data_IF_813044451602
#
_entry.id   IF_813044451602
#
_cell.length_a   1.000
_cell.length_b   1.000
_cell.length_c   1.000
_cell.angle_alpha   90.00
_cell.angle_beta   90.00
_cell.angle_gamma   90.00
#
_symmetry.space_group_name_H-M   'P 1'
#
loop_
_entity.id
_entity.type
_entity.pdbx_description
1 polymer ?
#
# COMPACT_ATOMS: atom_id res chain seq x y z
N UNK A 1 -16.27 27.07 -9.61
CA UNK A 1 -18.07 25.94 -8.67
C UNK A 1 -16.47 25.38 -7.77
N UNK A 2 -17.09 25.53 -6.47
CA UNK A 2 -15.97 24.87 -5.03
C UNK A 2 -16.58 23.12 -5.52
N UNK A 3 -15.54 22.33 -5.29
CA UNK A 3 -16.23 20.96 -5.23
C UNK A 3 -16.40 20.67 -4.29
N UNK A 4 -17.74 19.91 -3.96
CA UNK A 4 -18.21 19.92 -2.93
C UNK A 4 -18.08 18.44 -2.78
N UNK A 5 -17.31 17.83 -1.54
CA UNK A 5 -16.76 16.38 -1.52
C UNK A 5 -18.01 15.88 -0.44
N UNK A 6 -19.22 16.08 -0.11
CA UNK A 6 -20.06 15.36 1.49
C UNK A 6 -20.74 14.62 0.61
N UNK A 7 -21.26 14.60 -0.52
CA UNK A 7 -22.14 13.15 -1.41
C UNK A 7 -20.99 12.28 -1.29
N UNK A 8 -20.00 11.97 -1.54
CA UNK A 8 -18.72 11.10 -1.91
C UNK A 8 -17.93 11.08 -0.52
N UNK A 9 -17.52 11.60 0.52
CA UNK A 9 -17.62 11.19 1.91
C UNK A 9 -18.31 10.54 2.76
N UNK A 10 -19.44 10.82 2.61
CA UNK A 10 -20.86 9.80 3.03
C UNK A 10 -20.88 8.46 2.25
N UNK A 11 -20.38 7.88 0.87
CA UNK A 11 -20.44 6.92 0.31
C UNK A 11 -19.25 6.27 0.55
N UNK A 12 -18.23 6.55 0.59
CA UNK A 12 -16.93 6.80 1.39
C UNK A 12 -16.66 6.39 2.18
N UNK A 13 -17.76 6.75 3.35
CA UNK A 13 -18.12 6.46 5.02
C UNK A 13 -16.79 7.03 5.67
N UNK A 14 -15.51 8.03 4.88
CA UNK A 14 -14.24 8.88 5.77
C UNK A 14 -14.76 9.90 5.63
N UNK A 15 -14.58 10.97 6.12
CA UNK A 15 -14.04 12.65 6.51
C UNK A 15 -12.89 12.96 6.15
N UNK A 16 -12.35 13.32 5.29
CA UNK A 16 -11.13 13.76 5.12
C UNK A 16 -10.97 15.54 5.46
N UNK A 17 -9.93 15.20 6.64
CA UNK A 17 -9.10 16.62 7.40
C UNK A 17 -8.66 17.18 5.31
N UNK A 18 -7.92 17.31 4.71
CA UNK A 18 -7.79 17.85 3.59
C UNK A 18 -8.76 17.18 2.53
N UNK A 19 -9.51 18.48 1.60
CA UNK A 19 -10.45 17.44 0.80
C UNK A 19 -9.37 17.98 -0.60
N UNK A 20 -8.67 18.03 -0.47
CA UNK A 20 -8.23 18.43 -1.98
C UNK A 20 -6.87 16.93 -1.96
N UNK A 21 -6.68 15.86 -0.90
CA UNK A 21 -6.15 14.92 -1.40
C UNK A 21 -7.65 13.66 -2.01
N UNK A 22 -8.95 14.02 -1.80
CA UNK A 22 -10.25 13.14 -2.02
C UNK A 22 -10.10 13.63 -3.70
N UNK A 23 -10.05 15.21 -3.40
CA UNK A 23 -10.24 15.49 -5.36
C UNK A 23 -9.03 15.25 -6.16
N UNK A 24 -7.89 14.77 -5.39
CA UNK A 24 -6.54 14.40 -6.51
C UNK A 24 -7.02 12.63 -6.67
N UNK A 25 -7.24 12.08 -5.45
CA UNK A 25 -7.36 10.74 -5.40
C UNK A 25 -8.26 10.18 -6.74
N UNK A 26 -9.31 11.66 -6.88
CA UNK A 26 -10.91 11.11 -8.26
C UNK A 26 -10.25 11.54 -9.43
N UNK A 27 -8.98 12.63 -9.88
CA UNK A 27 -8.71 12.99 -10.82
C UNK A 27 -7.56 12.14 -11.71
N UNK A 28 -8.16 12.15 -12.60
CA UNK A 28 -7.70 11.17 -13.62
C UNK A 28 -6.83 11.84 -14.58
N UNK A 29 -5.69 11.21 -14.99
CA UNK A 29 -4.73 11.80 -15.53
C UNK A 29 -5.23 12.86 -17.16
N UNK A 30 -6.47 12.14 -17.60
CA UNK A 30 -7.06 12.91 -18.60
C UNK A 30 -7.75 14.17 -18.62
N UNK A 31 -8.05 14.31 -16.82
CA UNK A 31 -8.00 15.73 -16.62
C UNK A 31 -7.56 16.35 -16.51
N UNK A 32 -6.23 15.92 -15.69
CA UNK A 32 -5.03 17.16 -14.62
C UNK A 32 -4.61 17.89 -16.41
N UNK A 33 -4.83 16.90 -17.63
CA UNK A 33 -3.68 17.25 -18.94
C UNK A 33 -4.75 18.70 -19.87
N UNK A 34 -5.98 18.80 -19.00
CA UNK A 34 -6.88 19.67 -19.54
C UNK A 34 -7.01 21.14 -19.00
N UNK A 35 -6.14 21.05 -17.30
CA UNK A 35 -5.93 22.00 -16.01
C UNK A 35 -4.61 23.35 -16.52
N UNK A 36 -4.38 23.50 -15.26
CA UNK A 36 -3.09 24.37 -15.52
C UNK A 36 -1.88 23.57 -15.40
N UNK A 37 -2.42 22.39 -14.14
CA UNK A 37 -1.61 21.92 -13.14
C UNK A 37 -1.67 20.12 -14.04
N UNK A 38 -1.24 20.32 -15.26
CA UNK A 38 -1.11 18.67 -15.98
C UNK A 38 -0.67 17.69 -15.35
N UNK A 39 0.57 17.55 -14.19
CA UNK A 39 1.04 16.22 -13.12
C UNK A 39 -0.02 16.38 -12.44
N UNK A 40 -1.01 17.48 -11.09
CA UNK A 40 -1.79 17.27 -10.40
C UNK A 40 -2.89 15.92 -10.77
N UNK A 41 -2.45 14.68 -10.86
CA UNK A 41 -3.34 13.42 -11.02
C UNK A 41 -3.18 12.03 -10.09
N UNK A 42 -3.96 11.19 -10.08
CA UNK A 42 -4.29 10.39 -9.33
C UNK A 42 -2.78 9.12 -9.37
N UNK A 43 -2.51 9.10 -10.06
CA UNK A 43 -1.40 8.27 -10.37
C UNK A 43 -0.13 8.33 -9.28
N UNK A 44 0.33 9.05 -8.80
CA UNK A 44 0.97 8.84 -7.60
C UNK A 44 0.43 8.12 -6.11
N UNK A 45 -0.93 8.57 -6.34
CA UNK A 45 -1.55 7.93 -4.65
C UNK A 45 -2.03 6.51 -5.11
N UNK A 46 -2.31 6.43 -6.44
CA UNK A 46 -2.28 4.69 -7.12
C UNK A 46 -0.93 3.97 -6.38
N UNK A 47 0.23 4.30 -6.59
CA UNK A 47 1.36 4.04 -6.50
C UNK A 47 1.36 3.31 -4.62
N UNK A 48 0.75 4.85 -3.99
CA UNK A 48 1.11 4.58 -2.83
C UNK A 48 0.02 3.81 -2.29
N UNK A 49 -1.04 3.65 -2.59
CA UNK A 49 -2.63 2.95 -2.23
C UNK A 49 -2.38 1.68 -2.72
N UNK A 50 -1.94 1.13 -3.63
CA UNK A 50 -1.34 -0.23 -3.96
C UNK A 50 -0.43 -0.64 -2.92
N UNK A 51 0.62 -0.25 -2.50
CA UNK A 51 1.35 -0.76 -1.34
C UNK A 51 0.41 -0.76 -0.01
N UNK A 52 -0.49 0.37 0.10
CA UNK A 52 -1.27 0.56 1.36
C UNK A 52 -2.58 -0.65 1.28
N UNK A 53 -3.03 -0.65 0.36
CA UNK A 53 -4.07 -1.90 0.46
C UNK A 53 -3.20 -3.39 0.60
N UNK A 54 -2.28 -3.82 0.00
CA UNK A 54 -1.71 -4.98 -0.03
C UNK A 54 -1.21 -4.76 1.68
N UNK A 55 -0.44 -4.34 2.49
CA UNK A 55 0.14 -4.30 3.33
C UNK A 55 -1.03 -4.64 4.65
N UNK A 56 -2.67 -3.98 4.38
CA UNK A 56 -3.56 -4.31 5.31
C UNK A 56 -3.98 -5.62 4.86
N UNK A 57 -4.10 -5.75 4.02
CA UNK A 57 -4.61 -7.51 3.68
C UNK A 57 -3.40 -7.89 3.89
N UNK A 58 -2.54 -8.20 4.03
CA UNK A 58 -1.23 -9.26 4.68
C UNK A 58 -1.48 -8.84 5.74
N UNK A 59 -1.64 -7.55 6.56
CA UNK A 59 -2.19 -8.05 8.21
C UNK A 59 -3.11 -8.43 8.31
N UNK A 60 -4.17 -8.20 8.17
CA UNK A 60 -5.35 -8.89 8.72
C UNK A 60 -5.59 -10.31 8.22
N UNK A 61 -4.52 -10.45 7.34
CA UNK A 61 -4.58 -12.28 7.25
C UNK A 61 -3.62 -12.54 7.61
N UNK A 62 -2.57 -12.13 8.17
CA UNK A 62 -1.62 -12.69 8.92
C UNK A 62 -2.08 -13.18 10.50
N UNK A 63 -2.96 -11.86 11.33
CA UNK A 63 -3.84 -12.32 12.35
C UNK A 63 -4.80 -13.11 12.39
N UNK A 64 -5.61 -13.24 11.16
CA UNK A 64 -7.14 -14.13 10.82
C UNK A 64 -6.73 -15.29 10.11
N UNK A 65 -5.47 -15.85 9.42
CA UNK A 65 -5.02 -16.78 8.62
C UNK A 65 -3.94 -17.69 9.26
N UNK A 66 -3.52 -16.89 10.22
CA UNK A 66 -1.66 -17.66 10.46
C UNK A 66 -1.87 -19.37 10.34
N UNK A 67 -2.67 -19.58 11.03
CA UNK A 67 -3.40 -21.30 10.45
C UNK A 67 -3.01 -21.73 9.56
N UNK A 68 -3.01 -21.15 8.63
CA UNK A 68 -3.15 -21.60 6.93
C UNK A 68 -1.65 -22.16 6.51
N UNK A 69 -1.64 -22.32 5.27
CA UNK A 69 -0.61 -22.89 4.66
C UNK A 69 -0.46 -21.44 3.75
N UNK A 70 1.23 -21.06 4.18
CA UNK A 70 1.14 -19.85 3.28
C UNK A 70 0.89 -19.65 2.15
N UNK A 71 0.61 -20.60 0.83
CA UNK A 71 -0.11 -20.97 -0.22
C UNK A 71 -1.64 -20.25 -0.88
N UNK A 72 -2.21 -20.99 0.41
CA UNK A 72 -3.53 -20.51 0.11
C UNK A 72 -4.01 -18.54 1.16
N UNK A 73 -2.84 -18.65 1.72
CA UNK A 73 -2.50 -16.99 2.41
C UNK A 73 -2.79 -15.91 0.97
N UNK A 74 -1.34 -16.42 0.67
CA UNK A 74 -1.61 -15.63 -1.18
C UNK A 74 -2.80 -15.88 -1.78
N UNK A 75 -3.32 -16.73 -2.06
CA UNK A 75 -4.71 -16.72 -2.93
C UNK A 75 -5.61 -16.10 -2.41
N UNK A 76 -5.77 -16.14 -0.81
CA UNK A 76 -7.03 -14.96 -0.31
C UNK A 76 -6.02 -13.40 -0.22
N UNK A 77 -4.99 -13.63 -0.72
CA UNK A 77 -4.41 -12.18 -0.99
C UNK A 77 -4.92 -11.78 -2.24
N UNK A 78 -4.49 -12.40 -3.26
CA UNK A 78 -4.63 -12.27 -4.82
C UNK A 78 -6.35 -12.07 -4.90
N UNK A 79 -6.91 -12.70 -3.94
CA UNK A 79 -8.34 -12.21 -4.23
C UNK A 79 -9.16 -10.72 -3.57
N UNK A 80 -8.35 -10.16 -2.84
CA UNK A 80 -8.81 -9.03 -2.31
C UNK A 80 -7.85 -7.70 -3.25
N UNK A 81 -6.95 -8.34 -3.28
CA UNK A 81 -5.84 -7.05 -4.46
C UNK A 81 -6.26 -7.17 -5.69
N UNK A 82 -6.69 -8.47 -6.53
CA UNK A 82 -6.60 -8.19 -8.03
C UNK A 82 -7.59 -7.49 -8.49
N UNK A 83 -7.27 -7.13 -9.96
CA UNK A 83 -7.61 -5.99 -10.68
C UNK A 83 -9.39 -5.77 -10.86
N UNK A 84 -9.91 -6.78 -10.80
CA UNK A 84 -11.68 -7.49 -10.85
C UNK A 84 -12.06 -7.07 -9.44
N UNK A 85 -11.58 -7.42 -8.74
CA UNK A 85 -12.26 -7.06 -7.16
C UNK A 85 -12.05 -5.80 -7.03
N UNK A 86 -11.04 -5.18 -7.20
CA UNK A 86 -10.58 -3.31 -6.84
C UNK A 86 -11.93 -2.87 -7.82
N UNK A 87 -11.76 -3.07 -9.12
CA UNK A 87 -13.38 -2.34 -9.25
C UNK A 87 -14.67 -2.32 -9.19
N UNK A 88 -14.70 -4.19 -8.48
CA UNK A 88 -15.40 -4.38 -7.57
C UNK A 88 -15.92 -3.67 -6.48
N UNK A 89 -14.72 -3.04 -6.23
CA UNK A 89 -14.49 -2.16 -4.79
C UNK A 89 -15.22 -0.62 -5.12
N UNK A 90 -14.55 -0.36 -6.27
CA UNK A 90 -14.89 0.97 -7.03
C UNK A 90 -16.33 1.52 -7.07
N UNK A 91 -16.58 0.03 -7.63
CA UNK A 91 -18.45 0.25 -8.15
C UNK A 91 -19.00 0.00 -6.56
N UNK A 92 -18.91 -0.59 -5.82
CA UNK A 92 -19.88 -0.76 -4.43
C UNK A 92 -19.84 0.95 -3.73
N UNK A 93 -19.12 1.76 -3.94
CA UNK A 93 -18.49 3.43 -3.69
C UNK A 93 -19.31 3.94 -5.14
N UNK A 94 -19.58 3.54 -5.95
CA UNK A 94 -20.30 4.65 -7.11
C UNK A 94 -18.79 5.63 -7.66
N UNK A 95 -17.68 4.92 -7.40
CA UNK A 95 -16.39 5.93 -7.72
C UNK A 95 -16.72 6.70 -9.26
N UNK A 96 -17.61 6.23 -10.24
CA UNK A 96 -17.32 6.66 -11.65
C UNK A 96 -18.09 7.64 -11.66
N UNK A 97 -19.11 8.40 -10.62
CA UNK A 97 -19.83 8.96 -10.25
C UNK A 97 -18.95 10.64 -10.19
N UNK A 98 -17.90 10.32 -9.24
CA UNK A 98 -17.00 11.01 -8.80
C UNK A 98 -15.79 11.82 -9.48
N UNK A 99 -15.50 10.51 -10.60
CA UNK A 99 -14.10 10.99 -11.11
C UNK A 99 -14.60 11.78 -12.09
N UNK A 100 -12.65 13.01 -12.10
CA UNK A 100 -12.84 14.21 -13.03
C UNK A 100 -12.09 13.73 -13.56
N UNK A 101 -12.87 13.36 -15.39
CA UNK A 101 -12.14 13.04 -16.69
C UNK A 101 -12.28 13.79 -17.46
N UNK A 102 -10.98 13.80 -18.83
CA UNK A 102 -11.39 15.08 -19.83
C UNK A 102 -12.28 14.35 -20.74
N UNK A 103 -12.95 15.25 -21.21
CA UNK A 103 -13.72 15.08 -22.58
C UNK A 103 -13.88 13.74 -23.24
N UNK A 104 -12.65 13.87 -23.34
CA UNK A 104 -12.58 12.32 -24.71
C UNK A 104 -12.68 11.01 -23.46
N UNK A 105 -12.17 11.15 -22.51
CA UNK A 105 -12.47 9.84 -21.27
C UNK A 105 -13.94 9.58 -21.21
N UNK A 106 -14.82 10.52 -21.11
CA UNK A 106 -15.97 11.10 -20.30
C UNK A 106 -17.03 9.87 -21.56
N UNK A 107 -16.57 10.32 -22.75
CA UNK A 107 -17.20 9.66 -23.84
C UNK A 107 -17.13 7.92 -24.06
N UNK A 108 -15.56 7.90 -23.73
CA UNK A 108 -15.84 6.50 -23.88
C UNK A 108 -16.20 5.71 -22.84
N UNK A 109 -17.27 4.68 -23.41
CA UNK A 109 -17.91 4.36 -22.25
C UNK A 109 -16.77 3.24 -21.61
N UNK A 110 -16.39 2.88 -20.02
CA UNK A 110 -15.32 2.83 -19.10
C UNK A 110 -14.80 1.17 -19.22
N UNK A 111 -16.21 0.57 -20.18
CA UNK A 111 -16.00 -0.86 -20.82
C UNK A 111 -15.30 -1.12 -21.41
N UNK A 112 -14.43 -0.66 -22.33
CA UNK A 112 -13.23 -0.51 -22.63
C UNK A 112 -12.09 0.02 -22.94
N UNK A 113 -11.38 0.33 -21.79
CA UNK A 113 -10.16 1.12 -21.82
C UNK A 113 -9.53 -0.57 -21.07
N UNK A 114 -8.54 0.25 -22.04
CA UNK A 114 -7.38 -1.14 -21.45
C UNK A 114 -6.88 -1.32 -20.08
N UNK A 115 -6.79 0.00 -19.53
CA UNK A 115 -6.36 0.05 -18.54
C UNK A 115 -7.69 0.27 -17.61
N UNK A 116 -7.20 0.02 -15.75
CA UNK A 116 -8.41 0.02 -15.45
C UNK A 116 -8.74 1.27 -14.33
N UNK A 117 -9.37 2.19 -15.29
CA UNK A 117 -9.49 3.11 -14.19
C UNK A 117 -9.85 3.58 -12.80
N UNK A 118 -10.80 2.55 -12.87
CA UNK A 118 -11.75 2.58 -11.45
C UNK A 118 -10.80 1.72 -10.17
N UNK A 119 -10.05 0.70 -10.87
CA UNK A 119 -9.14 0.08 -9.67
C UNK A 119 -8.13 0.93 -9.39
N UNK A 120 -7.74 1.64 -10.42
CA UNK A 120 -6.67 2.56 -10.25
C UNK A 120 -7.02 3.49 -9.14
N UNK A 121 -8.56 4.12 -9.38
CA UNK A 121 -8.70 5.63 -8.65
C UNK A 121 -9.34 4.74 -7.04
N UNK A 122 -9.62 3.99 -6.67
CA UNK A 122 -9.61 2.62 -5.53
C UNK A 122 -8.47 2.85 -4.84
N UNK A 123 -7.38 2.00 -5.54
CA UNK A 123 -5.88 2.06 -4.63
C UNK A 123 -5.17 4.06 -4.48
N UNK A 124 -5.47 4.99 -5.39
CA UNK A 124 -5.76 6.47 -5.09
C UNK A 124 -6.06 7.07 -3.68
N UNK A 125 -7.75 6.03 -3.85
CA UNK A 125 -8.28 6.54 -2.80
C UNK A 125 -7.70 5.64 -1.53
N UNK A 126 -7.18 4.78 -1.17
CA UNK A 126 -6.74 4.29 -0.44
C UNK A 126 -5.44 5.00 0.48
N UNK A 127 -4.88 5.44 -0.53
CA UNK A 127 -3.57 6.10 -0.61
C UNK A 127 -3.65 7.18 -0.20
N UNK A 128 -4.84 8.44 -0.66
CA UNK A 128 -5.31 9.63 0.03
C UNK A 128 -5.87 9.19 1.37
N UNK A 129 -6.70 8.24 1.96
CA UNK A 129 -7.57 8.22 2.94
C UNK A 129 -5.63 7.84 4.24
N UNK A 130 -4.88 7.14 3.92
CA UNK A 130 -3.93 6.69 4.56
C UNK A 130 -3.35 8.07 4.96
N UNK A 131 -3.30 8.74 3.52
CA UNK A 131 -2.22 9.91 3.87
C UNK A 131 -2.72 11.38 5.26
N UNK A 132 -4.28 11.31 4.88
CA UNK A 132 -5.06 11.88 5.82
C UNK A 132 -5.21 11.40 7.12
N UNK A 133 -5.71 9.93 7.44
CA UNK A 133 -5.99 9.43 8.53
C UNK A 133 -4.91 8.54 9.12
N UNK A 134 -3.60 8.27 8.48
CA UNK A 134 -2.75 7.36 9.02
C UNK A 134 -3.25 5.64 9.12
N UNK A 135 -2.63 5.04 8.78
CA UNK A 135 -2.36 3.53 8.42
C UNK A 135 -3.91 2.98 9.58
N UNK A 136 -3.94 3.10 10.99
CA UNK A 136 -4.96 2.41 11.45
C UNK A 136 -6.63 2.79 10.78
N UNK A 137 -6.39 4.06 10.60
CA UNK A 137 -7.92 4.40 10.11
C UNK A 137 -8.26 4.21 8.31
N UNK A 138 -7.10 3.92 7.48
CA UNK A 138 -6.97 3.32 5.78
C UNK A 138 -7.15 1.78 6.23
N UNK A 139 -6.71 0.92 7.37
CA UNK A 139 -7.39 -0.28 7.58
C UNK A 139 -8.05 -0.53 8.43
N UNK A 140 -8.87 0.07 9.46
CA UNK A 140 -10.37 -0.37 9.59
C UNK A 140 -11.31 0.26 8.29
N UNK A 141 -11.03 1.26 7.64
CA UNK A 141 -11.95 1.47 6.39
C UNK A 141 -12.19 0.58 5.43
N UNK A 142 -10.68 -0.20 5.03
CA UNK A 142 -10.70 -1.41 3.88
C UNK A 142 -10.91 -2.70 4.65
N UNK A 143 -10.67 -3.20 5.79
CA UNK A 143 -11.15 -4.55 6.58
C UNK A 143 -12.54 -4.30 6.55
N UNK A 144 -13.12 -2.99 7.14
CA UNK A 144 -14.69 -3.26 7.85
C UNK A 144 -15.68 -3.27 6.23
N UNK A 145 -15.32 -1.91 5.59
CA UNK A 145 -15.98 -2.39 4.10
C UNK A 145 -15.76 -3.80 3.05
N UNK A 146 -14.46 -3.74 2.76
CA UNK A 146 -14.35 -4.77 1.62
C UNK A 146 -13.75 -6.30 2.16
N UNK A 147 -13.01 -5.91 3.13
CA UNK A 147 -12.28 -7.55 3.30
C UNK A 147 -13.29 -8.29 4.38
N UNK A 148 -13.62 -7.78 5.41
CA UNK A 148 -14.28 -8.84 5.93
C UNK A 148 -15.67 -9.38 5.68
N UNK A 149 -16.26 -8.49 4.67
CA UNK A 149 -17.52 -9.03 4.06
C UNK A 149 -17.41 -9.71 3.15
N UNK A 150 -16.09 -10.06 1.97
CA UNK A 150 -15.28 -10.50 1.30
C UNK A 150 -14.66 -12.45 1.62
N UNK A 151 -14.37 -12.21 2.62
CA UNK A 151 -13.17 -13.28 3.13
C UNK A 151 -14.42 -13.96 4.06
N UNK A 152 -15.90 -13.34 4.83
CA UNK A 152 -16.48 -14.33 5.76
C UNK A 152 -16.74 -15.57 5.60
N UNK A 153 -17.02 -15.72 4.73
CA UNK A 153 -17.11 -17.55 4.08
C UNK A 153 -15.94 -18.58 3.86
N UNK A 154 -14.69 -17.78 3.43
CA UNK A 154 -13.60 -18.04 2.83
C UNK A 154 -13.08 -19.06 4.57
N UNK A 155 -13.13 -18.25 5.49
CA UNK A 155 -12.20 -18.38 6.44
C UNK A 155 -13.24 -19.34 7.51
N UNK A 156 -14.10 -20.33 6.80
CA UNK A 156 -15.13 -21.62 7.61
C UNK A 156 -14.37 -22.81 7.63
N UNK A 157 -13.03 -23.14 6.58
CA UNK A 157 -13.25 -24.16 6.55
C UNK A 157 -11.91 -24.59 5.83
N UNK A 158 -10.85 -24.37 6.83
CA UNK A 158 -9.52 -24.86 6.59
C UNK A 158 -9.28 -25.77 7.77
N UNK A 159 -8.02 -26.61 7.29
CA UNK A 159 -6.97 -27.55 8.75
C UNK A 159 -6.08 -26.88 8.72
N UNK A 160 -5.78 -26.88 9.51
CA UNK A 160 -4.82 -25.64 10.30
C UNK A 160 -3.14 -26.57 10.03
N UNK A 161 -2.34 -25.91 9.63
CA UNK A 161 -0.96 -26.10 9.28
C UNK A 161 -0.62 -25.13 8.86
N UNK A 162 0.34 -24.63 10.24
CA UNK A 162 1.10 -23.31 10.85
C UNK A 162 2.80 -23.67 9.76
N UNK A 163 3.26 -22.52 9.25
CA UNK A 163 4.81 -22.66 9.46
C UNK A 163 4.76 -21.07 9.63
N UNK A 164 5.52 -20.55 10.79
CA UNK A 164 5.74 -18.83 11.39
C UNK A 164 6.65 -18.79 10.34
N UNK A 165 7.41 -19.40 10.12
CA UNK A 165 9.07 -18.39 9.35
C UNK A 165 8.32 -18.06 7.83
N UNK A 166 7.85 -18.95 7.23
CA UNK A 166 7.32 -18.55 5.79
C UNK A 166 5.83 -17.24 6.10
N UNK A 167 5.00 -16.92 6.91
CA UNK A 167 4.08 -16.49 7.25
C UNK A 167 4.90 -15.02 7.61
N UNK A 168 6.19 -14.88 8.28
CA UNK A 168 6.72 -13.61 8.60
C UNK A 168 7.61 -13.30 7.38
N UNK A 169 8.12 -14.22 6.57
CA UNK A 169 8.59 -14.00 4.88
C UNK A 169 7.69 -13.38 4.44
N UNK A 170 6.04 -13.68 4.34
CA UNK A 170 5.14 -13.31 3.39
C UNK A 170 4.98 -12.54 3.99
N UNK A 171 4.62 -11.54 5.11
CA UNK A 171 4.77 -10.74 5.86
C UNK A 171 4.93 -9.52 5.53
N UNK A 172 7.04 -9.55 5.93
CA UNK A 172 7.59 -8.88 5.68
C UNK A 172 8.26 -8.70 4.64
N UNK A 173 8.05 -9.11 2.97
CA UNK A 173 7.80 -9.08 1.90
C UNK A 173 6.92 -7.75 1.64
N UNK A 174 5.83 -7.78 2.31
CA UNK A 174 4.73 -6.79 1.78
C UNK A 174 4.80 -5.29 2.64
N UNK A 175 5.00 -5.50 3.92
CA UNK A 175 5.65 -4.30 4.76
C UNK A 175 7.26 -3.96 3.97
N UNK A 176 8.23 -4.61 3.84
CA UNK A 176 8.72 -4.22 3.09
C UNK A 176 8.69 -3.03 1.58
N UNK A 177 7.79 -3.72 1.15
CA UNK A 177 7.30 -2.64 -0.33
C UNK A 177 6.33 -1.43 0.24
N UNK A 178 5.62 -1.89 1.19
CA UNK A 178 4.89 -0.51 1.87
C UNK A 178 5.85 0.69 2.09
N UNK A 179 6.69 0.07 3.36
CA UNK A 179 7.66 1.25 3.77
C UNK A 179 8.39 2.15 2.63
N UNK A 180 8.92 1.11 2.15
CA UNK A 180 9.86 1.74 0.79
C UNK A 180 8.89 2.86 -0.10
N UNK A 181 7.59 2.35 -0.41
CA UNK A 181 6.68 3.06 -1.10
C UNK A 181 6.55 4.34 -0.21
N UNK A 182 5.99 4.34 0.83
CA UNK A 182 5.60 5.63 2.19
C UNK A 182 7.03 6.62 1.38
N UNK A 183 8.13 5.93 1.75
CA UNK A 183 9.34 6.42 2.06
C UNK A 183 9.49 7.36 0.65
N UNK A 184 9.46 6.56 -0.94
CA UNK A 184 10.19 6.81 -1.84
C UNK A 184 8.66 8.02 -2.20
N UNK A 185 7.47 8.28 -2.04
CA UNK A 185 6.51 9.05 -1.86
C UNK A 185 6.73 10.34 -0.99
N UNK A 186 7.03 10.39 -0.05
CA UNK A 186 7.76 11.40 0.68
C UNK A 186 9.18 11.67 -0.10
N UNK A 187 9.86 11.12 -0.54
CA UNK A 187 11.22 12.25 -0.28
C UNK A 187 10.98 12.54 -2.20
N UNK A 188 10.02 11.79 -2.89
CA UNK A 188 10.17 12.36 -4.21
C UNK A 188 9.32 12.78 -4.98
N UNK A 189 8.37 14.25 -4.12
CA UNK A 189 7.41 15.13 -4.17
C UNK A 189 6.85 14.88 -5.66
N UNK A 190 8.30 15.48 -6.56
CA UNK A 190 8.24 15.31 -8.02
C UNK A 190 8.19 14.62 -9.03
N UNK A 191 8.61 13.15 -8.51
CA UNK A 191 8.14 12.01 -9.18
C UNK A 191 6.95 11.77 -9.62
N UNK A 192 7.10 11.11 -10.93
CA UNK A 192 5.85 10.27 -11.40
C UNK A 192 5.75 9.00 -10.55
N UNK A 193 4.49 8.48 -10.71
CA UNK A 193 4.81 7.03 -10.58
C UNK A 193 5.65 6.37 -11.08
N UNK A 194 5.90 6.09 -12.54
CA UNK A 194 6.97 5.11 -13.31
C UNK A 194 8.02 5.40 -12.75
N UNK A 195 8.67 6.85 -12.42
CA UNK A 195 10.13 6.59 -11.16
C UNK A 195 9.95 6.75 -9.85
N UNK A 196 8.95 6.46 -9.16
CA UNK A 196 8.49 6.17 -7.63
C UNK A 196 8.99 4.47 -7.73
N UNK A 197 8.27 3.92 -9.07
CA UNK A 197 8.15 2.47 -8.91
C UNK A 197 9.92 1.71 -9.17
N UNK A 198 10.18 2.47 -10.05
CA UNK A 198 11.79 2.39 -10.66
C UNK A 198 12.84 2.35 -8.98
N UNK A 199 12.21 3.26 -8.63
CA UNK A 199 13.43 3.82 -7.10
C UNK A 199 13.35 2.57 -6.29
N UNK A 200 11.67 2.56 -6.05
CA UNK A 200 11.28 1.27 -4.96
C UNK A 200 11.76 -0.46 -5.47
N UNK A 201 11.43 -0.51 -6.61
CA UNK A 201 12.80 -1.58 -7.35
C UNK A 201 14.18 -1.74 -6.84
N UNK A 202 14.62 -0.69 -6.70
CA UNK A 202 16.28 -0.71 -6.41
C UNK A 202 16.51 -1.27 -5.38
N UNK A 203 15.46 -0.44 -3.93
CA UNK A 203 15.45 -0.73 -2.77
C UNK A 203 14.75 -2.48 -2.38
N UNK A 204 13.85 -2.86 -2.96
CA UNK A 204 13.63 -3.79 -2.48
C UNK A 204 14.67 -4.98 -3.04
N UNK A 205 15.39 -4.88 -3.62
CA UNK A 205 16.31 -6.26 -4.47
C UNK A 205 16.94 -6.13 -3.53
N UNK A 206 17.18 -8.06 -3.40
CA UNK A 206 18.08 -8.48 -2.66
C UNK A 206 19.61 -8.10 -2.34
N UNK A 207 20.53 -7.77 -2.99
CA UNK A 207 21.76 -7.01 -2.59
C UNK A 207 21.65 -5.62 -1.68
N UNK A 208 20.79 -5.05 -1.83
CA UNK A 208 20.38 -3.62 -0.65
C UNK A 208 20.20 -4.48 0.66
N UNK A 209 19.29 -5.24 0.47
CA UNK A 209 18.58 -6.44 2.02
C UNK A 209 19.88 -7.04 2.65
N UNK A 210 20.91 -7.30 1.98
CA UNK A 210 21.84 -8.13 2.09
C UNK A 210 22.62 -6.55 3.48
N UNK A 211 22.88 -5.52 2.92
CA UNK A 211 23.48 -4.35 3.37
C UNK A 211 22.42 -3.70 4.81
N UNK A 212 21.49 -4.42 4.75
CA UNK A 212 20.39 -3.52 5.74
C UNK A 212 20.30 -4.66 6.83
N UNK A 213 20.73 -5.73 6.36
CA UNK A 213 21.07 -7.07 7.50
C UNK A 213 21.85 -6.59 8.24
N UNK A 214 23.09 -5.64 8.09
CA UNK A 214 24.45 -5.98 8.31
C UNK A 214 24.52 -4.71 9.32
N UNK A 215 23.46 -4.02 9.31
CA UNK A 215 23.38 -2.70 10.29
C UNK A 215 22.35 -3.27 11.28
N UNK A 216 21.71 -4.57 11.46
CA UNK A 216 21.08 -4.51 12.14
C UNK A 216 21.48 -4.65 14.01
N UNK A 217 21.14 -3.70 14.92
CA UNK A 217 21.93 -3.01 16.12
C UNK A 217 21.25 -4.54 17.19
N UNK A 218 21.83 -4.83 18.35
CA UNK A 218 21.63 -5.12 19.24
C UNK A 218 20.29 -4.86 20.34
N UNK A 219 20.18 -3.10 20.01
CA UNK A 219 18.63 -2.49 20.31
C UNK A 219 17.53 -3.18 19.33
N UNK A 220 17.83 -3.42 18.43
CA UNK A 220 16.84 -4.44 17.43
C UNK A 220 16.31 -5.47 17.54
N UNK A 221 17.43 -6.39 17.86
CA UNK A 221 17.22 -7.61 18.17
C UNK A 221 16.46 -7.62 19.69
N UNK A 222 17.02 -6.64 20.66
CA UNK A 222 15.82 -6.96 22.34
C UNK A 222 14.35 -6.30 21.80
N UNK A 223 14.39 -5.42 20.73
CA UNK A 223 12.81 -5.09 20.25
C UNK A 223 12.40 -6.35 19.98
N UNK A 224 12.55 -7.17 19.26
CA UNK A 224 11.59 -8.14 18.63
C UNK A 224 11.91 -9.23 19.82
N UNK A 225 13.10 -9.48 21.15
CA UNK A 225 13.00 -10.57 21.40
C UNK A 225 13.86 -11.57 20.87
N UNK A 226 14.88 -11.06 20.06
CA UNK A 226 15.52 -12.40 19.53
C UNK A 226 16.67 -12.36 19.85
N UNK A 227 17.92 -13.08 19.36
CA UNK A 227 18.73 -13.06 19.64
C UNK A 227 19.84 -13.45 18.30
N UNK A 228 21.18 -13.21 18.24
CA UNK A 228 21.95 -13.35 17.11
C UNK A 228 21.73 -14.58 16.21
N UNK A 229 21.77 -15.83 17.48
CA UNK A 229 21.41 -16.77 16.52
C UNK A 229 20.36 -17.18 15.78
N UNK A 230 19.05 -16.74 16.31
CA UNK A 230 17.85 -16.53 15.43
C UNK A 230 17.87 -15.77 14.41
N UNK A 231 18.50 -14.63 13.92
CA UNK A 231 18.61 -13.92 13.13
C UNK A 231 19.38 -14.51 11.80
N UNK A 232 20.63 -15.22 11.88
CA UNK A 232 21.26 -15.96 11.37
C UNK A 232 20.65 -16.64 10.71
N UNK A 233 19.65 -17.60 10.92
CA UNK A 233 18.85 -18.61 10.63
C UNK A 233 17.50 -18.19 9.82
N UNK A 234 17.09 -16.54 9.82
CA UNK A 234 15.79 -15.72 9.23
C UNK A 234 16.39 -14.73 8.01
N UNK A 235 15.57 -14.48 6.90
CA UNK A 235 16.01 -13.34 6.58
C UNK A 235 15.77 -12.07 6.82
N UNK A 236 16.16 -11.05 6.71
CA UNK A 236 16.01 -9.55 6.52
C UNK A 236 13.93 -9.27 6.97
N UNK A 237 13.54 -10.18 5.67
CA UNK A 237 12.39 -9.52 5.73
C UNK A 237 11.06 -10.10 7.02
N UNK A 238 11.89 -11.69 7.42
CA UNK A 238 11.21 -12.12 8.65
C UNK A 238 11.56 -10.96 9.92
N UNK A 239 12.77 -11.01 9.62
CA UNK A 239 13.15 -9.83 10.53
C UNK A 239 11.92 -8.56 10.82
N UNK A 240 11.94 -7.92 9.73
CA UNK A 240 11.48 -6.73 9.56
C UNK A 240 9.63 -7.15 9.74
N UNK A 241 8.87 -7.93 9.52
CA UNK A 241 7.47 -8.47 10.17
C UNK A 241 7.68 -8.30 11.63
N UNK A 242 8.79 -8.94 12.35
CA UNK A 242 8.79 -8.96 13.50
C UNK A 242 8.93 -7.52 14.48
N UNK A 243 10.02 -6.85 13.63
CA UNK A 243 9.87 -4.82 13.74
C UNK A 243 8.40 -4.29 13.82
N UNK A 244 7.65 -4.67 12.77
CA UNK A 244 6.42 -4.53 12.62
C UNK A 244 4.88 -4.43 13.35
N UNK A 245 5.92 -6.54 13.61
CA UNK A 245 4.66 -6.93 14.93
C UNK A 245 4.88 -6.54 16.39
N UNK A 246 6.45 -6.00 16.42
CA UNK A 246 6.53 -5.16 17.70
C UNK A 246 5.81 -3.49 17.88
N UNK A 247 5.68 -3.02 16.65
CA UNK A 247 5.49 -1.69 16.53
C UNK A 247 4.30 -1.13 15.80
N UNK A 248 3.92 0.27 15.88
CA UNK A 248 2.94 0.47 14.96
C UNK A 248 3.70 0.55 13.45
N UNK A 249 2.68 1.08 12.00
CA UNK A 249 3.12 0.88 10.65
C UNK A 249 4.19 2.24 10.89
N UNK A 250 3.66 3.37 11.09
CA UNK A 250 4.37 4.76 11.17
C UNK A 250 5.84 4.31 11.32
N UNK A 251 5.80 4.25 12.94
CA UNK A 251 7.02 3.48 13.49
C UNK A 251 8.06 2.60 13.13
N UNK A 252 6.65 1.44 12.32
CA UNK A 252 7.87 0.81 11.30
C UNK A 252 8.71 1.93 10.30
N UNK A 253 7.99 2.32 9.67
CA UNK A 253 8.45 3.33 8.31
C UNK A 253 9.41 4.27 8.89
N UNK A 254 9.38 4.69 10.19
CA UNK A 254 10.39 5.45 10.80
C UNK A 254 12.07 4.96 11.22
N UNK A 255 11.47 3.66 12.06
CA UNK A 255 12.88 2.18 12.17
C UNK A 255 13.58 2.44 10.91
N UNK A 256 12.90 2.50 9.76
CA UNK A 256 13.01 2.11 8.36
C UNK A 256 14.24 2.82 7.96
N UNK A 257 13.34 4.34 8.02
CA UNK A 257 13.65 5.23 7.45
C UNK A 257 15.46 5.98 7.85
N UNK A 258 15.53 6.07 9.30
CA UNK A 258 16.85 6.03 10.05
C UNK A 258 17.86 4.73 9.82
N UNK A 259 17.45 4.02 8.74
CA UNK A 259 18.54 2.88 7.91
C UNK A 259 18.81 3.16 6.68
N UNK A 260 18.35 3.84 5.98
CA UNK A 260 18.89 4.33 4.92
C UNK A 260 19.51 5.21 4.38
N UNK A 261 20.35 5.05 3.58
CA UNK A 261 21.59 5.85 3.29
C UNK A 261 21.13 7.57 3.44
N UNK A 262 21.52 8.26 4.40
CA UNK A 262 20.90 9.67 3.71
C UNK A 262 21.52 10.13 2.32
N UNK A 263 21.15 10.89 1.42
CA UNK A 263 21.28 11.46 0.40
C UNK A 263 22.67 11.62 0.32
N UNK A 264 23.96 11.81 1.09
CA UNK A 264 24.91 12.26 1.10
C UNK A 264 25.95 11.13 0.37
N UNK A 265 25.43 9.69 1.20
CA UNK A 265 25.77 8.26 1.11
C UNK A 265 25.60 7.32 -0.45
N UNK A 266 24.55 7.51 -1.21
CA UNK A 266 24.19 6.88 -2.61
C UNK A 266 24.08 7.87 -3.71
N UNK A 267 25.30 7.84 -4.85
CA UNK A 267 25.26 8.18 -5.73
C UNK A 267 24.23 8.62 -7.26
N UNK A 268 23.21 7.06 -6.76
CA UNK A 268 22.25 6.92 -7.39
C UNK A 268 20.72 7.60 -7.22
N UNK A 269 20.97 8.22 -5.87
CA UNK A 269 20.07 9.13 -5.38
C UNK A 269 20.20 10.34 -5.58
N UNK A 270 21.50 11.36 -5.86
CA UNK A 270 22.23 12.73 -6.39
C UNK A 270 21.56 12.75 -7.62
N UNK A 271 21.08 11.10 -8.49
CA UNK A 271 20.46 12.08 -10.00
C UNK A 271 19.11 12.33 -10.14
N UNK A 272 18.11 11.71 -9.05
CA UNK A 272 16.88 11.50 -8.75
C UNK A 272 16.12 13.32 -8.32
#
# INVERSE_FOLDING_TARGET
MIWNSDKIEDKIGFSFRDKNLLRLALSHRSYAKQSDNPNQHNERLEFLGDAIIDVVVADYLYENCRYLEVAKVLRLRDKVVGDRMLVTFAHQLDLKEFMLLGRSEESNDFRNASKNVLGDAFEALAGAIYLDGGFERARNWLVKKFINPLLARDLKNFKARPSPSMHLQFLGDIILKAVVSDFVYSQLPAADEGKLSKVREQFVSSPSLAEFQSEITPEDLNLVGWDSDKLSGLSFKAFLAEIYLALEFEETCNWWRDRLPTPTRDRSLRNL
#
